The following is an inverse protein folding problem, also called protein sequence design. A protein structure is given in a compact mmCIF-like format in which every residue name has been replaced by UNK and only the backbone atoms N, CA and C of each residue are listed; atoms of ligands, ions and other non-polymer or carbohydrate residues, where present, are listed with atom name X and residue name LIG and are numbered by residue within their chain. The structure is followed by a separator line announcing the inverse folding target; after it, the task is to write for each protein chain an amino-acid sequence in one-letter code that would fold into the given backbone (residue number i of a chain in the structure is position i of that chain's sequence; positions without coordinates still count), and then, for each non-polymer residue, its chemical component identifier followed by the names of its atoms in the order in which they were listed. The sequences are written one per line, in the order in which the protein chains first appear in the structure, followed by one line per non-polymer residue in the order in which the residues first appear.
data_IF_592999570649
#
_entry.id   IF_592999570649
#
_cell.length_a   1.000
_cell.length_b   1.000
_cell.length_c   1.000
_cell.angle_alpha   90.00
_cell.angle_beta   90.00
_cell.angle_gamma   90.00
#
_symmetry.space_group_name_H-M   'P 1'
#
loop_
_entity.id
_entity.type
_entity.pdbx_description
1 polymer ?
#
# COMPACT_ATOMS: atom_id res chain seq x y z
N UNK A 1 26.16 17.16 -6.52
CA UNK A 1 24.56 16.73 -7.49
C UNK A 1 23.51 17.06 -7.07
N UNK A 2 22.40 17.10 -7.61
CA UNK A 2 21.19 17.68 -7.55
C UNK A 2 20.54 16.59 -6.64
N UNK A 3 19.91 16.92 -5.58
CA UNK A 3 19.08 16.23 -4.67
C UNK A 3 17.79 15.28 -5.45
N UNK A 4 17.63 14.27 -5.16
CA UNK A 4 16.26 13.81 -5.56
C UNK A 4 15.29 14.30 -4.35
N UNK A 5 14.49 14.82 -4.96
CA UNK A 5 13.09 15.27 -4.36
C UNK A 5 12.08 14.22 -4.35
N UNK A 6 11.47 14.32 -2.91
CA UNK A 6 10.34 13.77 -3.22
C UNK A 6 9.36 13.86 -2.12
N UNK A 7 8.14 13.58 -2.36
CA UNK A 7 6.84 13.98 -2.11
C UNK A 7 6.50 13.12 -0.91
N UNK A 8 6.21 13.27 0.35
CA UNK A 8 5.45 12.31 1.34
C UNK A 8 3.81 12.85 1.33
N UNK A 9 2.74 11.95 1.13
CA UNK A 9 1.63 12.59 1.66
C UNK A 9 1.20 12.45 2.78
N UNK A 10 0.44 13.45 3.39
CA UNK A 10 -0.03 13.50 4.94
C UNK A 10 -1.24 12.55 5.44
N UNK A 11 -1.04 12.09 6.44
CA UNK A 11 -2.08 11.54 7.13
C UNK A 11 -1.60 9.74 7.11
N UNK A 12 -2.44 8.66 6.69
CA UNK A 12 -1.91 7.49 6.81
C UNK A 12 -0.93 7.05 5.76
N UNK A 13 -0.71 7.30 4.78
CA UNK A 13 0.37 7.49 3.97
C UNK A 13 2.06 7.67 4.24
N UNK A 14 2.09 8.68 4.87
CA UNK A 14 2.77 9.45 5.82
C UNK A 14 3.50 8.34 6.94
N UNK A 15 2.71 8.10 7.47
CA UNK A 15 3.11 7.22 8.71
C UNK A 15 4.10 5.37 7.72
N UNK A 16 2.95 4.66 7.36
CA UNK A 16 3.33 3.59 6.11
C UNK A 16 4.82 3.83 5.49
N UNK A 17 4.58 5.03 4.83
CA UNK A 17 6.38 5.16 3.80
C UNK A 17 7.32 5.70 5.11
N UNK A 18 7.18 6.30 5.79
CA UNK A 18 7.92 6.83 6.98
C UNK A 18 8.49 5.67 7.58
N UNK A 19 8.05 4.69 8.25
CA UNK A 19 8.07 3.64 8.49
C UNK A 19 9.01 2.13 7.80
N UNK A 20 9.12 2.07 5.99
CA UNK A 20 9.35 1.95 4.89
C UNK A 20 10.75 2.53 5.18
N UNK A 21 10.71 3.40 5.17
CA UNK A 21 12.17 4.41 4.75
C UNK A 21 12.99 4.42 5.70
N UNK A 22 12.75 4.26 7.03
CA UNK A 22 13.54 3.46 8.55
C UNK A 22 14.02 2.01 8.51
N UNK A 23 13.22 1.16 7.77
CA UNK A 23 13.43 -0.17 7.49
C UNK A 23 14.57 -0.36 6.63
N UNK A 24 14.60 0.43 5.85
CA UNK A 24 15.91 0.75 4.50
C UNK A 24 16.92 1.48 5.11
N UNK A 25 16.63 2.34 6.47
CA UNK A 25 17.94 2.92 6.65
C UNK A 25 18.29 4.31 6.25
N UNK A 26 16.98 5.21 6.22
CA UNK A 26 16.75 6.36 5.45
C UNK A 26 15.78 7.09 6.71
N UNK A 27 16.62 7.72 7.59
CA UNK A 27 15.87 7.99 8.36
C UNK A 27 15.19 9.64 8.11
N UNK A 28 14.44 9.67 8.68
CA UNK A 28 13.41 11.29 8.31
C UNK A 28 13.09 12.06 9.67
N UNK A 29 13.21 13.30 10.08
CA UNK A 29 12.93 13.70 10.66
C UNK A 29 12.02 14.99 10.91
N UNK A 30 10.81 14.96 10.78
CA UNK A 30 9.44 16.67 10.43
C UNK A 30 10.08 17.57 11.27
N UNK A 31 10.45 18.75 11.63
CA UNK A 31 10.70 19.53 12.35
C UNK A 31 9.10 20.34 12.72
N UNK A 32 8.93 21.16 13.88
CA UNK A 32 7.55 21.46 13.89
C UNK A 32 7.76 22.65 12.82
N UNK A 33 6.28 22.85 12.66
CA UNK A 33 5.78 24.18 11.88
C UNK A 33 6.64 24.12 10.29
N UNK A 34 7.46 23.31 9.66
CA UNK A 34 7.78 22.88 8.31
C UNK A 34 6.95 22.01 7.95
N UNK A 35 7.36 21.82 6.53
CA UNK A 35 7.27 20.91 5.31
C UNK A 35 8.41 19.89 5.04
N UNK A 36 9.18 20.22 5.76
CA UNK A 36 10.86 19.98 4.64
C UNK A 36 11.60 19.13 5.97
N UNK A 37 11.25 17.60 5.91
CA UNK A 37 11.94 16.89 7.02
C UNK A 37 13.67 16.74 6.29
N UNK A 38 13.72 17.09 7.74
CA UNK A 38 15.50 16.62 7.78
C UNK A 38 15.58 15.11 7.54
N UNK A 39 16.64 14.42 6.78
CA UNK A 39 17.08 13.18 6.49
C UNK A 39 18.62 13.33 6.77
N UNK A 40 18.95 11.49 6.99
CA UNK A 40 20.55 11.21 6.72
C UNK A 40 21.27 11.04 5.47
N UNK A 41 20.58 11.17 4.15
CA UNK A 41 21.11 11.34 3.32
C UNK A 41 21.13 12.18 2.35
N UNK A 42 22.27 12.83 2.36
CA UNK A 42 22.73 14.11 1.73
C UNK A 42 22.09 13.96 0.48
N UNK A 43 22.43 13.15 -0.55
CA UNK A 43 21.76 13.18 -1.95
C UNK A 43 20.34 12.92 -2.24
N UNK A 44 19.11 13.09 -1.34
CA UNK A 44 17.59 13.03 -0.91
C UNK A 44 17.29 14.70 -0.37
N UNK A 45 15.78 14.94 -0.73
CA UNK A 45 15.12 15.96 -0.12
C UNK A 45 13.59 15.96 0.17
N UNK A 46 13.35 16.10 1.18
CA UNK A 46 11.71 15.62 1.08
C UNK A 46 11.01 16.82 1.38
N UNK A 47 9.60 16.56 1.16
CA UNK A 47 8.38 17.88 1.02
C UNK A 47 7.47 17.40 1.72
N UNK A 48 6.78 17.25 2.09
CA UNK A 48 5.72 17.04 2.95
C UNK A 48 4.29 17.74 2.35
N UNK A 49 3.10 17.11 1.63
CA UNK A 49 2.07 17.73 0.97
C UNK A 49 0.99 17.08 1.19
N UNK A 50 -0.66 17.59 0.70
CA UNK A 50 -1.59 16.60 1.36
C UNK A 50 -1.54 15.79 -0.38
N UNK A 51 -2.12 14.75 0.19
CA UNK A 51 -2.58 13.40 -0.97
C UNK A 51 -2.70 13.67 -2.08
N UNK A 52 -3.60 14.65 -2.10
CA UNK A 52 -4.50 15.19 -3.44
C UNK A 52 -3.85 15.49 -4.31
N UNK A 53 -2.54 16.44 -3.64
CA UNK A 53 -1.84 17.08 -5.20
C UNK A 53 -0.68 16.67 -5.23
N UNK A 54 -0.28 15.63 -4.77
CA UNK A 54 0.89 14.59 -4.68
C UNK A 54 1.00 14.33 -5.83
N UNK A 55 0.61 13.72 -6.86
CA UNK A 55 0.15 13.06 -8.88
C UNK A 55 0.66 14.03 -9.59
N UNK A 56 -0.52 15.25 -9.20
CA UNK A 56 -0.43 16.40 -10.00
C UNK A 56 1.07 17.50 -9.84
N UNK A 57 1.70 17.53 -8.68
CA UNK A 57 3.08 18.03 -8.62
C UNK A 57 3.97 17.57 -9.38
N UNK A 58 4.26 16.15 -9.19
CA UNK A 58 4.75 14.95 -9.97
C UNK A 58 4.75 15.21 -11.59
N UNK A 59 3.42 15.15 -11.95
CA UNK A 59 2.95 15.09 -13.30
C UNK A 59 3.67 16.35 -14.43
N UNK A 60 3.87 17.97 -13.11
CA UNK A 60 4.20 19.33 -12.98
C UNK A 60 5.57 19.01 -13.36
N UNK A 61 6.27 17.94 -12.69
CA UNK A 61 7.95 17.78 -12.86
C UNK A 61 8.35 18.88 -11.56
N UNK A 62 7.35 19.32 -10.86
CA UNK A 62 7.66 19.66 -9.28
C UNK A 62 8.81 18.94 -8.31
N UNK A 63 8.44 17.86 -8.54
CA UNK A 63 9.36 16.69 -7.40
C UNK A 63 9.92 15.74 -8.46
N UNK A 64 10.86 14.81 -8.57
CA UNK A 64 11.01 13.66 -9.09
C UNK A 64 10.35 12.25 -8.56
N UNK A 65 9.81 11.84 -7.01
CA UNK A 65 9.32 11.05 -6.73
C UNK A 65 8.37 10.88 -5.71
N UNK A 66 7.13 10.41 -5.77
CA UNK A 66 6.06 10.99 -5.01
C UNK A 66 5.09 9.69 -4.32
N UNK A 67 5.07 9.50 -3.21
CA UNK A 67 3.87 8.50 -3.18
C UNK A 67 2.66 8.71 -2.44
N UNK A 68 1.50 8.19 -2.99
CA UNK A 68 0.44 8.64 -3.72
C UNK A 68 -0.69 7.46 -4.06
N UNK A 69 -2.05 7.66 -3.37
CA UNK A 69 -3.06 6.60 -3.58
C UNK A 69 -2.99 6.52 -4.98
N UNK A 70 -3.33 5.05 -5.53
CA UNK A 70 -3.73 5.43 -7.32
C UNK A 70 -5.02 6.20 -8.08
N UNK A 71 -5.66 5.85 -6.59
CA UNK A 71 -7.30 7.19 -6.43
C UNK A 71 -7.15 8.61 -7.11
N UNK A 72 -5.89 9.32 -6.47
CA UNK A 72 -5.66 10.39 -6.34
C UNK A 72 -4.65 10.71 -8.34
N UNK A 73 -4.23 9.69 -8.40
CA UNK A 73 -3.74 9.66 -9.73
C UNK A 73 -4.89 9.56 -10.88
N UNK A 74 -5.75 8.92 -10.68
CA UNK A 74 -6.96 8.71 -11.52
C UNK A 74 -7.68 10.09 -11.10
N UNK A 75 -8.20 10.36 -10.36
CA UNK A 75 -8.77 11.75 -10.11
C UNK A 75 -8.12 13.00 -10.67
N UNK A 76 -6.84 13.16 -10.34
CA UNK A 76 -6.05 14.01 -11.09
C UNK A 76 -5.76 14.20 -12.44
N UNK A 77 -6.10 12.78 -13.27
CA UNK A 77 -6.02 12.76 -14.78
C UNK A 77 -4.71 12.97 -15.32
N UNK A 78 -3.68 12.43 -14.15
CA UNK A 78 -2.32 11.78 -14.27
C UNK A 78 -1.88 10.84 -14.87
N UNK A 79 -2.70 9.89 -15.01
CA UNK A 79 -2.08 8.62 -14.91
C UNK A 79 -1.01 8.60 -16.54
N UNK A 80 -1.29 8.75 -17.09
CA UNK A 80 -0.40 9.17 -18.31
C UNK A 80 0.49 10.05 -17.84
N UNK A 81 1.14 11.26 -17.21
CA UNK A 81 1.63 11.87 -17.10
C UNK A 81 2.45 11.54 -15.39
N UNK A 82 2.97 10.39 -15.30
CA UNK A 82 3.69 9.98 -14.38
C UNK A 82 4.10 8.40 -14.61
N UNK A 83 5.20 7.77 -13.83
CA UNK A 83 5.31 6.78 -14.09
C UNK A 83 4.88 6.27 -12.36
N UNK A 84 4.42 4.80 -12.73
CA UNK A 84 4.05 3.91 -11.48
C UNK A 84 5.52 2.83 -11.16
N UNK A 85 5.98 3.48 -10.27
CA UNK A 85 7.46 2.77 -10.03
C UNK A 85 7.30 1.27 -9.21
N UNK A 86 6.34 1.26 -8.38
CA UNK A 86 6.24 -0.40 -7.70
C UNK A 86 4.35 0.07 -6.88
N UNK A 87 3.90 -0.57 -6.50
CA UNK A 87 2.72 -0.61 -5.66
C UNK A 87 3.25 -1.20 -4.02
N UNK A 88 2.99 -0.77 -2.90
CA UNK A 88 3.87 -0.63 -1.80
C UNK A 88 2.06 -1.66 -0.99
N UNK A 89 1.17 -2.08 -1.45
CA UNK A 89 -0.03 -2.24 -0.95
C UNK A 89 -0.44 -1.46 -0.20
N UNK A 90 0.29 -0.84 0.45
CA UNK A 90 -0.26 -0.08 1.95
C UNK A 90 -1.56 0.80 1.44
N UNK A 91 -2.28 1.11 2.91
CA UNK A 91 -3.44 1.99 2.91
C UNK A 91 -4.48 1.42 1.68
N UNK A 92 -4.81 0.26 2.05
CA UNK A 92 -5.72 -0.28 0.43
C UNK A 92 -7.54 0.39 0.89
N UNK A 93 -7.59 0.93 -0.35
CA UNK A 93 -9.10 1.57 0.29
C UNK A 93 -9.88 1.36 -1.09
N UNK A 94 -11.29 1.58 -1.48
CA UNK A 94 -12.05 1.19 -2.31
C UNK A 94 -12.65 2.72 -3.06
N UNK A 95 -12.85 3.33 -3.55
CA UNK A 95 -14.05 4.34 -3.98
C UNK A 95 -14.95 3.68 -4.45
N UNK A 96 -15.78 4.03 -3.40
CA UNK A 96 -17.24 3.31 -3.64
C UNK A 96 -18.16 4.48 -3.66
N UNK A 97 -19.44 4.02 -4.61
CA UNK A 97 -21.19 4.43 -4.16
C UNK A 97 -21.56 4.02 -2.42
N UNK A 98 -22.07 5.21 -2.55
CA UNK A 98 -22.88 4.92 -0.81
C UNK A 98 -24.68 5.57 -0.58
N UNK A 99 -25.11 4.85 0.05
CA UNK A 99 -26.40 5.35 0.08
C UNK A 99 -27.14 5.09 1.32
N UNK A 100 -27.92 5.81 1.87
CA UNK A 100 -28.85 5.09 2.96
C UNK A 100 -29.34 4.54 2.84
N UNK A 101 -29.42 3.39 4.02
CA UNK A 101 -29.42 1.93 4.09
C UNK A 101 -30.96 1.82 3.31
N UNK A 102 -31.88 2.49 3.69
CA UNK A 102 -33.20 2.39 3.99
C UNK A 102 -33.46 2.83 2.21
N UNK A 103 -32.82 3.76 1.62
CA UNK A 103 -33.40 3.72 0.04
C UNK A 103 -32.93 2.87 -0.86
N UNK A 104 -33.69 2.47 -2.10
CA UNK A 104 -33.48 1.89 -3.40
C UNK A 104 -32.27 2.34 -4.41
N UNK A 105 -31.50 2.15 -4.60
CA UNK A 105 -30.44 2.68 -5.47
C UNK A 105 -30.86 2.91 -7.07
N UNK A 106 -32.03 1.49 -7.76
CA UNK A 106 -32.31 2.16 -9.23
C UNK A 106 -33.40 3.16 -9.06
N UNK A 107 -34.18 3.01 -7.83
CA UNK A 107 -35.12 4.23 -7.70
C UNK A 107 -34.63 5.72 -7.76
N UNK A 108 -33.61 5.61 -6.69
CA UNK A 108 -33.03 7.07 -6.55
C UNK A 108 -32.25 7.53 -8.45
N UNK A 109 -31.80 6.55 -9.03
CA UNK A 109 -31.45 6.77 -10.32
C UNK A 109 -32.68 7.01 -11.46
N UNK A 110 -33.76 6.58 -10.85
CA UNK A 110 -34.43 7.16 -12.47
C UNK A 110 -34.97 8.83 -12.14
N UNK A 111 -34.89 9.41 -11.39
CA UNK A 111 -34.57 11.00 -10.65
C UNK A 111 -33.57 11.47 -11.23
N UNK A 112 -32.92 12.85 -11.01
CA UNK A 112 -32.26 13.83 -10.59
C UNK A 112 -31.23 13.54 -9.42
N UNK A 113 -30.38 13.14 -9.35
CA UNK A 113 -29.65 12.89 -7.78
C UNK A 113 -28.11 13.84 -7.86
N UNK A 114 -27.96 14.47 -6.53
CA UNK A 114 -26.67 15.16 -5.64
C UNK A 114 -25.77 14.05 -5.46
N UNK A 115 -24.99 14.45 -5.98
CA UNK A 115 -23.74 13.10 -5.22
C UNK A 115 -22.73 14.21 -4.74
N UNK A 116 -22.71 13.97 -3.46
CA UNK A 116 -21.52 14.23 -2.75
C UNK A 116 -20.21 13.39 -2.62
N UNK A 117 -19.27 14.37 -2.76
CA UNK A 117 -17.51 13.45 -2.72
C UNK A 117 -16.85 14.82 -3.49
N UNK A 118 -15.13 13.68 -2.46
CA UNK A 118 -13.93 14.60 -3.05
C UNK A 118 -13.80 14.54 -4.50
N UNK A 119 -13.82 13.31 -5.33
CA UNK A 119 -13.27 12.52 -6.03
C UNK A 119 -14.12 13.25 -7.06
N UNK A 120 -14.31 14.48 -8.05
CA UNK A 120 -14.96 14.97 -8.64
C UNK A 120 -14.94 14.52 -10.34
N UNK A 121 -13.72 14.45 -11.00
CA UNK A 121 -13.33 13.81 -11.42
C UNK A 121 -13.02 12.04 -11.91
N UNK A 122 -13.61 11.47 -11.05
CA UNK A 122 -13.78 9.77 -10.91
C UNK A 122 -15.42 10.05 -11.26
N UNK A 123 -16.23 10.73 -10.40
CA UNK A 123 -17.27 10.99 -10.11
C UNK A 123 -18.24 11.23 -11.37
N UNK A 124 -17.36 12.25 -11.97
CA UNK A 124 -18.03 12.20 -13.37
C UNK A 124 -17.82 11.62 -14.02
N UNK A 125 -16.80 10.64 -14.82
CA UNK A 125 -16.48 9.37 -15.29
C UNK A 125 -17.56 8.34 -14.82
N UNK A 126 -18.10 8.00 -13.26
CA UNK A 126 -19.10 7.06 -13.30
C UNK A 126 -20.27 7.54 -13.95
N UNK A 127 -20.90 8.82 -13.27
CA UNK A 127 -22.07 9.20 -14.06
C UNK A 127 -22.05 8.91 -15.33
N UNK A 128 -21.11 8.98 -16.20
CA UNK A 128 -21.40 9.16 -17.89
C UNK A 128 -21.33 7.56 -17.79
N UNK A 129 -20.63 6.78 -17.46
CA UNK A 129 -20.67 5.30 -17.65
C UNK A 129 -21.94 4.58 -17.26
N UNK A 130 -22.44 5.10 -16.27
CA UNK A 130 -24.39 4.60 -15.52
C UNK A 130 -24.88 5.10 -16.50
N UNK A 131 -25.03 6.63 -17.12
CA UNK A 131 -25.99 7.01 -17.54
C UNK A 131 -26.34 8.01 -16.36
N UNK A 132 -26.22 8.05 -15.31
CA UNK A 132 -27.03 8.54 -13.85
C UNK A 132 -27.33 10.50 -13.95
N UNK A 133 -28.81 10.54 -14.49
CA UNK A 133 -28.90 11.99 -14.15
C UNK A 133 -28.10 13.06 -13.06
N UNK A 134 -27.46 13.04 -12.73
CA UNK A 134 -26.89 13.93 -11.50
C UNK A 134 -26.19 14.73 -11.83
N UNK A 135 -26.08 15.92 -10.47
CA UNK A 135 -25.13 16.73 -10.23
C UNK A 135 -23.91 16.48 -9.59
N UNK A 136 -23.13 17.12 -9.02
CA UNK A 136 -21.87 16.83 -8.57
C UNK A 136 -22.20 17.79 -7.19
N UNK A 137 -22.03 17.55 -6.00
CA UNK A 137 -21.93 18.40 -4.64
C UNK A 137 -20.44 18.04 -4.24
N UNK A 138 -19.10 18.99 -4.61
CA UNK A 138 -17.71 19.00 -4.10
C UNK A 138 -17.91 19.20 -2.60
N UNK A 139 -17.00 17.81 -1.64
CA UNK A 139 -17.01 18.11 -0.46
C UNK A 139 -15.76 17.67 -0.08
N UNK A 140 -15.12 18.63 1.48
CA UNK A 140 -13.96 18.04 1.35
C UNK A 140 -13.62 17.83 3.22
N UNK A 141 -13.41 16.25 3.25
CA UNK A 141 -14.27 15.48 4.17
C UNK A 141 -15.63 15.67 4.82
N UNK A 142 -15.96 14.88 6.01
CA UNK A 142 -16.92 13.74 6.35
C UNK A 142 -18.01 14.35 5.25
N UNK A 143 -17.99 14.05 4.27
CA UNK A 143 -18.84 13.44 3.25
C UNK A 143 -19.80 12.95 3.42
N UNK A 144 -19.70 11.97 4.60
CA UNK A 144 -20.95 11.17 4.93
C UNK A 144 -21.86 12.12 5.44
N UNK A 145 -21.52 13.22 5.97
CA UNK A 145 -22.70 14.14 6.97
C UNK A 145 -23.87 14.89 5.92
N UNK A 146 -23.53 14.78 4.72
CA UNK A 146 -24.29 15.54 3.96
C UNK A 146 -25.27 14.81 3.12
N UNK A 147 -25.18 12.89 3.41
CA UNK A 147 -26.06 11.87 2.65
C UNK A 147 -26.43 11.24 4.03
N UNK A 148 -28.12 11.97 3.99
CA UNK A 148 -28.88 11.04 4.69
C UNK A 148 -29.91 10.57 4.66
N UNK A 149 -30.50 10.04 5.70
CA UNK A 149 -32.13 9.58 4.78
C UNK A 149 -33.11 10.47 5.42
N UNK A 150 -33.23 11.71 5.07
CA UNK A 150 -34.33 13.26 5.59
C UNK A 150 -34.44 13.61 4.18
N UNK A 151 -35.53 14.37 3.74
CA UNK A 151 -35.98 15.88 3.36
C UNK A 151 -34.44 16.77 3.28
N UNK A 152 -33.98 17.34 4.47
CA UNK A 152 -32.97 18.13 4.42
C UNK A 152 -31.81 17.51 3.42
N UNK A 153 -31.47 16.06 3.32
CA UNK A 153 -30.15 15.66 2.69
C UNK A 153 -29.95 16.43 1.62
N UNK A 154 -28.54 16.92 1.67
CA UNK A 154 -28.13 17.99 0.89
C UNK A 154 -27.85 16.98 -0.68
N UNK A 155 -27.17 15.31 -0.21
CA UNK A 155 -27.04 14.74 -1.44
C UNK A 155 -27.39 13.60 -0.80
N UNK A 156 -28.09 12.66 -2.38
CA UNK A 156 -28.58 11.24 -2.03
C UNK A 156 -27.63 9.94 -2.46
N UNK A 157 -26.33 10.90 -2.78
CA UNK A 157 -25.43 9.24 -3.41
C UNK A 157 -23.95 9.93 -2.53
N UNK A 158 -23.24 9.47 -1.80
CA UNK A 158 -21.92 9.68 -1.18
C UNK A 158 -21.10 8.71 -2.49
N UNK A 159 -19.77 9.26 -3.44
CA UNK A 159 -18.56 8.78 -3.61
C UNK A 159 -17.42 9.11 -2.97
N UNK A 160 -16.79 8.37 -2.31
CA UNK A 160 -15.96 8.62 -1.18
C UNK A 160 -15.14 7.24 -1.46
N UNK A 161 -13.76 7.26 -0.02
CA UNK A 161 -12.54 6.08 -0.23
C UNK A 161 -13.41 5.59 1.18
N UNK A 162 -13.03 4.11 0.92
CA UNK A 162 -13.45 3.13 2.45
C UNK A 162 -12.57 2.15 2.56
N UNK A 163 -11.82 1.48 3.50
CA UNK A 163 -10.99 0.68 3.64
C UNK A 163 -12.12 -0.52 4.43
N UNK A 164 -12.86 -0.64 5.18
CA UNK A 164 -13.69 -1.46 5.76
C UNK A 164 -15.29 -0.98 5.91
N UNK A 165 -15.56 0.12 5.42
CA UNK A 165 -16.55 1.10 5.15
C UNK A 165 -17.54 0.80 6.87
N UNK A 166 -16.29 0.79 7.75
CA UNK A 166 -17.05 1.39 9.24
C UNK A 166 -17.45 2.53 9.26
N UNK A 167 -17.16 3.59 8.70
CA UNK A 167 -17.95 5.00 8.73
C UNK A 167 -18.98 5.20 7.83
N UNK A 168 -19.07 4.44 7.06
CA UNK A 168 -20.16 4.05 5.95
C UNK A 168 -21.22 3.73 6.84
N UNK A 169 -20.81 2.52 7.26
CA UNK A 169 -22.11 1.82 8.66
C UNK A 169 -22.68 2.80 9.85
N UNK A 170 -21.66 3.22 10.03
CA UNK A 170 -21.84 4.47 11.48
C UNK A 170 -22.82 5.77 11.19
N UNK A 171 -22.96 5.92 9.93
CA UNK A 171 -23.31 6.82 9.47
C UNK A 171 -24.56 6.32 8.59
N UNK A 172 -25.08 4.70 8.91
CA UNK A 172 -26.39 3.99 7.99
C UNK A 172 -26.10 4.07 6.83
N UNK A 173 -25.16 4.19 6.30
CA UNK A 173 -24.97 4.51 4.93
C UNK A 173 -24.37 2.73 4.03
N UNK A 174 -25.37 2.02 2.95
CA UNK A 174 -24.67 1.09 2.11
C UNK A 174 -23.88 1.26 1.78
N UNK A 175 -23.15 0.56 0.97
CA UNK A 175 -22.37 0.55 -0.28
C UNK A 175 -23.32 -0.15 -1.21
N UNK A 176 -23.25 0.63 -2.72
CA UNK A 176 -23.77 0.26 -3.86
C UNK A 176 -23.86 -0.20 -5.23
N UNK A 177 -22.28 0.46 -5.39
CA UNK A 177 -20.99 -0.10 -6.14
C UNK A 177 -19.62 0.39 -5.95
N UNK A 178 -18.60 0.04 -6.77
CA UNK A 178 -17.20 0.13 -5.95
C UNK A 178 -16.71 0.63 -7.43
N UNK A 179 -16.31 1.72 -7.40
CA UNK A 179 -15.64 2.58 -9.08
C UNK A 179 -13.74 1.84 -9.26
N UNK A 180 -13.38 1.73 -7.80
CA UNK A 180 -11.93 1.73 -8.01
C UNK A 180 -11.65 0.86 -6.93
N UNK A 181 -9.94 0.23 -7.10
CA UNK A 181 -9.81 -0.29 -5.60
C UNK A 181 -8.23 0.53 -6.32
N UNK A 182 -7.63 0.83 -4.88
CA UNK A 182 -6.45 1.92 -4.49
C UNK A 182 -5.89 1.55 -3.89
N UNK A 183 -4.65 1.40 -3.63
CA UNK A 183 -3.44 1.41 -2.23
C UNK A 183 -2.35 2.81 -2.67
N UNK A 184 -1.48 2.55 -1.96
CA UNK A 184 -0.87 3.59 -1.73
C UNK A 184 0.73 2.99 -2.21
N UNK A 185 1.27 3.75 -3.54
CA UNK A 185 2.27 3.54 -4.97
C UNK A 185 3.21 4.77 -4.53
N UNK A 186 4.62 4.57 -5.15
CA UNK A 186 5.33 5.12 -5.24
C UNK A 186 5.57 5.04 -6.74
N UNK A 187 5.80 6.97 -6.77
CA UNK A 187 5.69 6.97 -8.49
C UNK A 187 7.01 8.18 -8.59
N UNK A 188 6.84 8.36 -9.93
CA UNK A 188 7.69 9.06 -10.41
C UNK A 188 7.67 10.27 -11.41
N UNK A 189 8.31 11.32 -11.51
CA UNK A 189 8.13 12.30 -12.74
C UNK A 189 8.67 11.43 -13.86
N UNK A 190 8.20 12.13 -15.12
CA UNK A 190 8.66 11.45 -16.07
C UNK A 190 9.83 12.40 -16.57
N UNK A 191 10.12 13.40 -16.53
CA UNK A 191 11.62 13.60 -16.53
C UNK A 191 12.69 13.32 -15.42
N UNK A 192 12.23 13.12 -14.45
CA UNK A 192 13.23 11.99 -13.35
C UNK A 192 13.15 10.77 -14.24
N UNK A 193 12.73 10.01 -14.78
CA UNK A 193 12.80 8.74 -15.30
C UNK A 193 13.75 9.25 -16.61
N UNK A 194 13.67 10.24 -17.37
CA UNK A 194 14.74 10.33 -18.39
C UNK A 194 16.30 10.53 -18.14
N UNK A 195 16.35 11.29 -16.54
CA UNK A 195 17.73 12.11 -15.59
C UNK A 195 18.29 10.60 -16.00
N UNK A 196 19.58 10.21 -15.83
CA UNK A 196 20.33 8.51 -16.27
C UNK A 196 20.60 8.57 -14.33
N UNK A 197 20.89 9.27 -13.85
CA UNK A 197 21.07 9.58 -12.38
C UNK A 197 20.17 9.42 -11.78
N UNK A 198 18.88 10.32 -11.96
CA UNK A 198 17.37 10.45 -11.37
C UNK A 198 17.02 8.63 -10.83
N UNK A 199 16.98 8.36 -12.61
CA UNK A 199 16.68 6.87 -12.57
C UNK A 199 17.45 5.89 -12.16
N UNK A 200 18.26 5.62 -12.01
CA UNK A 200 19.59 5.04 -11.47
C UNK A 200 18.94 5.20 -9.90
N UNK A 201 18.86 6.31 -9.40
CA UNK A 201 18.90 6.40 -7.49
C UNK A 201 17.34 5.84 -7.23
N UNK A 202 16.41 6.20 -8.70
CA UNK A 202 15.01 5.75 -7.85
C UNK A 202 14.71 4.09 -7.94
N UNK A 203 15.22 3.37 -9.26
CA UNK A 203 15.35 2.11 -9.13
C UNK A 203 16.51 1.29 -8.02
N UNK A 204 17.15 2.21 -7.40
CA UNK A 204 18.02 1.53 -6.12
C UNK A 204 17.37 1.83 -4.78
N UNK A 205 16.26 2.97 -4.90
CA UNK A 205 15.14 2.89 -3.70
C UNK A 205 13.92 2.03 -4.27
N UNK A 206 13.67 1.45 -5.32
CA UNK A 206 12.60 0.45 -5.84
C UNK A 206 13.32 -1.12 -4.99
N UNK A 207 14.33 -0.57 -5.48
CA UNK A 207 14.95 -2.42 -4.98
C UNK A 207 15.20 -2.48 -3.30
N UNK A 208 15.40 -1.37 -3.11
CA UNK A 208 15.55 -1.58 -1.17
C UNK A 208 14.15 -1.66 -0.40
N UNK A 209 13.31 -1.18 -0.72
CA UNK A 209 11.77 -1.31 -0.63
C UNK A 209 11.34 -2.87 -0.70
N UNK A 210 11.48 -3.08 -2.52
CA UNK A 210 11.08 -4.48 -2.31
C UNK A 210 11.52 -5.07 -1.69
N UNK A 211 12.79 -5.07 -1.11
CA UNK A 211 13.93 -5.97 -0.21
C UNK A 211 13.24 -5.98 1.06
N UNK A 212 12.88 -5.10 1.77
CA UNK A 212 11.94 -4.70 2.98
C UNK A 212 10.77 -5.34 3.19
N UNK A 213 9.75 -5.29 1.87
CA UNK A 213 8.20 -5.77 1.71
C UNK A 213 8.19 -7.37 1.67
N UNK A 214 9.53 -7.70 0.82
CA UNK A 214 9.98 -9.36 0.74
C UNK A 214 10.00 -9.88 2.24
N UNK A 215 10.65 -9.25 3.19
CA UNK A 215 11.66 -9.65 4.43
C UNK A 215 10.10 -9.55 5.82
N UNK A 216 9.34 -8.69 5.19
CA UNK A 216 7.95 -8.37 6.05
C UNK A 216 7.21 -9.34 6.19
N UNK A 217 7.16 -10.49 5.18
CA UNK A 217 6.34 -11.23 4.96
C UNK A 217 6.50 -12.56 4.91
N UNK A 218 7.95 -12.86 5.38
CA UNK A 218 8.89 -14.39 5.72
C UNK A 218 9.78 -14.07 7.01
N UNK A 219 10.30 -15.33 7.08
CA UNK A 219 10.50 -15.36 8.25
C UNK A 219 11.58 -16.58 7.71
N UNK A 220 13.01 -16.69 8.69
CA UNK A 220 14.08 -17.24 8.76
C UNK A 220 13.44 -18.80 9.56
N UNK A 221 13.39 -20.29 9.55
CA UNK A 221 13.51 -21.04 10.70
C UNK A 221 14.55 -22.09 10.49
N UNK A 222 14.72 -22.15 11.51
CA UNK A 222 16.66 -22.86 11.79
C UNK A 222 16.08 -24.21 12.81
N UNK A 223 16.46 -25.61 12.41
CA UNK A 223 15.74 -26.92 13.01
C UNK A 223 16.85 -27.21 12.83
N UNK A 224 17.10 -28.26 14.17
CA UNK A 224 18.39 -29.30 14.06
C UNK A 224 17.31 -30.85 13.70
N UNK A 225 18.00 -31.93 12.86
CA UNK A 225 17.26 -33.07 12.85
C UNK A 225 18.27 -34.35 12.60
N UNK A 226 17.63 -35.24 13.27
CA UNK A 226 19.01 -36.66 13.25
C UNK A 226 19.17 -37.02 11.58
N UNK A 227 20.32 -37.33 11.53
CA UNK A 227 20.75 -38.06 10.72
C UNK A 227 19.38 -39.24 9.70
N UNK A 228 18.51 -39.99 10.70
CA UNK A 228 17.67 -41.12 10.15
C UNK A 228 16.76 -40.07 9.90
N UNK A 229 16.25 -39.08 10.26
CA UNK A 229 15.09 -38.77 9.44
C UNK A 229 15.16 -37.27 8.51
N UNK A 230 16.51 -36.90 8.10
CA UNK A 230 16.86 -36.05 8.03
C UNK A 230 16.42 -35.95 5.79
N UNK A 231 16.19 -37.19 5.17
CA UNK A 231 15.70 -37.37 4.04
C UNK A 231 14.23 -37.15 4.03
N UNK A 232 13.78 -37.46 5.03
CA UNK A 232 12.29 -37.17 5.16
C UNK A 232 11.78 -35.69 5.55
N UNK A 233 12.98 -34.78 6.68
CA UNK A 233 12.63 -33.76 6.60
C UNK A 233 12.33 -32.77 5.12
N UNK A 234 13.58 -33.01 4.17
CA UNK A 234 14.52 -32.70 2.97
C UNK A 234 12.91 -32.81 2.16
N UNK A 235 12.44 -33.71 2.00
CA UNK A 235 11.46 -33.79 0.76
C UNK A 235 10.29 -32.95 1.23
N UNK A 236 9.92 -33.13 2.41
CA UNK A 236 9.06 -32.30 3.03
C UNK A 236 8.64 -30.72 3.17
N UNK A 237 9.86 -30.30 3.26
CA UNK A 237 10.03 -28.45 3.31
C UNK A 237 9.74 -27.86 2.74
N UNK A 238 9.23 -26.74 3.14
CA UNK A 238 9.13 -25.58 1.36
C UNK A 238 10.77 -24.87 1.77
N UNK A 239 10.94 -24.62 0.54
CA UNK A 239 12.62 -23.48 0.70
C UNK A 239 11.99 -22.49 -0.33
N UNK A 240 13.15 -21.04 -0.57
CA UNK A 240 12.61 -20.18 -1.61
C UNK A 240 13.36 -20.72 -2.51
N UNK A 241 15.01 -21.67 -2.64
CA UNK A 241 15.45 -22.22 -3.35
C UNK A 241 15.71 -23.71 -2.80
N UNK A 242 16.82 -23.97 -2.04
CA UNK A 242 17.11 -24.71 -1.17
C UNK A 242 17.16 -24.58 0.21
N UNK A 243 17.32 -25.94 1.39
CA UNK A 243 17.30 -25.37 2.56
C UNK A 243 19.09 -25.29 2.64
N UNK A 244 19.49 -24.56 3.31
CA UNK A 244 20.92 -24.90 3.75
C UNK A 244 21.27 -25.63 4.87
N UNK A 245 22.27 -26.77 4.88
CA UNK A 245 22.40 -27.48 5.56
C UNK A 245 23.17 -27.91 6.03
N UNK A 246 23.96 -27.88 7.34
CA UNK A 246 25.19 -28.26 7.83
C UNK A 246 25.17 -29.32 8.84
N UNK A 247 26.49 -30.15 8.77
CA UNK A 247 26.36 -31.27 10.05
C UNK A 247 26.73 -30.42 11.80
N UNK A 248 26.20 -31.04 12.53
CA UNK A 248 25.96 -30.71 13.75
C UNK A 248 27.14 -31.28 14.58
N UNK A 249 28.22 -30.32 15.62
CA UNK A 249 29.39 -30.95 16.22
C UNK A 249 29.49 -31.72 16.94
N UNK A 250 30.10 -32.76 16.85
CA UNK A 250 29.92 -33.89 17.73
C UNK A 250 28.36 -34.87 17.98
N UNK A 251 27.48 -34.82 17.12
CA UNK A 251 26.25 -35.04 16.86
C UNK A 251 25.94 -36.06 15.54
N UNK A 252 25.45 -36.67 15.15
CA UNK A 252 24.78 -37.71 14.16
C UNK A 252 24.03 -36.90 13.23
N UNK A 253 23.69 -35.44 13.41
CA UNK A 253 22.66 -34.70 12.78
C UNK A 253 23.08 -33.50 11.85
N UNK A 254 21.94 -33.30 11.59
CA UNK A 254 21.99 -31.67 11.03
C UNK A 254 21.53 -30.73 11.15
N UNK A 255 22.13 -29.07 11.30
CA UNK A 255 21.35 -28.15 11.20
C UNK A 255 20.35 -27.66 9.89
N UNK A 256 19.25 -27.34 9.79
CA UNK A 256 18.53 -26.69 8.60
C UNK A 256 18.09 -25.71 8.59
N UNK A 257 18.84 -24.44 7.06
CA UNK A 257 17.89 -23.43 7.31
C UNK A 257 17.05 -23.05 6.12
N UNK A 258 15.85 -22.82 6.35
CA UNK A 258 14.80 -22.65 5.28
C UNK A 258 13.95 -20.94 6.04
N UNK A 259 13.92 -20.35 4.56
CA UNK A 259 13.09 -19.04 4.35
C UNK A 259 11.79 -19.71 4.02
N UNK A 260 10.78 -18.84 4.83
CA UNK A 260 8.97 -19.67 4.28
C UNK A 260 8.47 -18.22 4.58
N UNK A 261 7.07 -18.06 4.17
CA UNK A 261 6.14 -16.96 4.00
C UNK A 261 5.58 -17.36 5.55
N UNK A 262 5.70 -16.17 6.52
CA UNK A 262 5.28 -15.94 7.90
C UNK A 262 3.87 -16.74 8.02
N UNK A 263 2.47 -16.50 7.21
CA UNK A 263 1.81 -17.01 6.82
C UNK A 263 1.45 -18.71 6.79
N UNK A 264 2.64 -19.28 6.64
CA UNK A 264 2.62 -20.68 6.44
C UNK A 264 3.31 -21.67 7.67
N UNK A 265 3.88 -20.47 8.66
CA UNK A 265 4.47 -21.09 9.80
C UNK A 265 3.84 -21.69 10.66
N UNK A 266 2.19 -21.57 10.90
CA UNK A 266 1.62 -22.00 11.70
C UNK A 266 0.78 -23.33 11.61
N UNK A 267 1.04 -24.11 10.54
CA UNK A 267 0.75 -25.04 9.81
C UNK A 267 2.13 -25.73 9.36
N UNK A 268 3.25 -25.14 9.18
CA UNK A 268 4.39 -25.79 8.86
C UNK A 268 5.23 -26.50 10.44
N UNK A 269 4.76 -25.62 11.16
CA UNK A 269 6.07 -26.07 12.66
C UNK A 269 5.32 -27.61 13.01
N UNK A 270 3.88 -27.61 13.33
CA UNK A 270 3.07 -29.18 13.37
C UNK A 270 4.28 -30.37 12.48
N UNK A 271 3.95 -29.90 11.35
CA UNK A 271 4.32 -30.62 10.38
C UNK A 271 5.81 -30.88 10.26
N UNK A 272 6.60 -29.68 10.24
CA UNK A 272 8.16 -29.76 11.23
C UNK A 272 8.75 -31.23 11.95
N UNK A 273 8.08 -30.43 12.82
CA UNK A 273 8.32 -32.03 14.39
C UNK A 273 7.81 -32.95 13.88
N UNK A 274 6.35 -33.72 13.55
CA UNK A 274 6.37 -34.82 12.65
C UNK A 274 6.81 -35.38 11.89
N UNK A 275 8.38 -34.76 11.07
CA UNK A 275 9.52 -35.34 10.60
C UNK A 275 10.43 -35.68 11.00
N UNK A 276 10.53 -35.04 12.10
CA UNK A 276 11.69 -35.11 13.63
C UNK A 276 12.59 -34.05 13.52
N UNK A 277 12.00 -32.94 12.58
CA UNK A 277 12.66 -31.36 13.59
C UNK A 277 12.57 -31.27 14.86
N UNK A 278 13.92 -30.71 15.81
CA UNK A 278 13.51 -30.43 17.00
C UNK A 278 14.53 -29.25 17.11
N UNK A 279 14.69 -28.11 17.90
CA UNK A 279 15.24 -27.18 18.55
C UNK A 279 14.73 -25.99 17.27
N UNK A 280 13.61 -26.00 17.24
CA UNK A 280 12.92 -25.19 16.19
C UNK A 280 13.03 -23.35 16.42
N UNK A 281 13.61 -22.51 15.48
CA UNK A 281 14.17 -20.91 15.74
C UNK A 281 13.12 -20.76 14.55
N UNK A 282 12.18 -19.33 15.02
CA UNK A 282 12.01 -18.02 13.83
C UNK A 282 12.79 -17.14 14.59
N UNK A 283 13.55 -16.61 13.28
CA UNK A 283 14.06 -15.35 13.35
C UNK A 283 13.55 -14.49 12.08
N UNK A 284 13.22 -13.36 12.52
CA UNK A 284 12.76 -12.25 11.54
C UNK A 284 13.54 -11.53 10.52
N UNK A 285 13.40 -11.57 9.36
CA UNK A 285 14.59 -11.07 8.31
C UNK A 285 13.82 -9.39 8.39
N UNK A 286 15.06 -8.40 8.48
CA UNK A 286 14.98 -7.07 8.01
C UNK A 286 14.88 -6.86 6.30
N UNK A 287 16.05 -7.45 5.34
CA UNK A 287 15.52 -7.28 3.99
C UNK A 287 16.17 -9.01 3.16
N UNK A 288 15.47 -8.95 2.05
CA UNK A 288 15.27 -10.11 1.28
C UNK A 288 15.40 -9.64 0.06
N UNK A 289 16.47 -10.12 -0.74
CA UNK A 289 16.86 -9.86 -1.95
C UNK A 289 16.45 -11.03 -2.99
N UNK A 290 15.26 -10.69 -3.69
CA UNK A 290 15.27 -12.28 -4.75
C UNK A 290 15.68 -12.50 -5.89
#
# INVERSE_FOLDING_TARGET
MEKLKILLAMGRIYESVYELLNDVGISIHLPDRTYFPVTNQEDLAFQVVKPQITSALLAQNCADVGFSGKDWVYENGVENDVEEIMDLGFDPVRIVAAIPETKNFDELLKGNVTIATEYQNLTKKYIASKKINGTIFRTWGTSEGFVQDNDDALAQILIDNTSTGSSLRANRLKIVDTLMESSTRMYASKKAMQDPAKKQKILELKMLFEAVLAARSRVMLEMNVAKSDFENLIKGIPSMKSPTVSPLFGDDGYAVKIAVKKSEVPTLLPKLQSLGATDILEYELRKVIL
#
